data_IF_861696471920
#
_entry.id   IF_861696471920
#
_cell.length_a   1.000
_cell.length_b   1.000
_cell.length_c   1.000
_cell.angle_alpha   90.00
_cell.angle_beta   90.00
_cell.angle_gamma   90.00
#
_symmetry.space_group_name_H-M   'P 1'
#
loop_
_entity.id
_entity.type
_entity.pdbx_description
1 polymer ?
#
# COMPACT_ATOMS: atom_id res chain seq x y z
N UNK A 1 -6.69 52.91 41.87
CA UNK A 1 -6.17 52.92 40.29
C UNK A 1 -5.46 52.23 40.41
N UNK A 2 -5.52 50.55 39.98
CA UNK A 2 -4.34 49.33 39.75
C UNK A 2 -4.81 49.00 38.22
N UNK A 3 -4.05 49.26 36.98
CA UNK A 3 -3.75 48.68 35.91
C UNK A 3 -4.41 47.50 35.69
N UNK A 4 -5.06 47.46 35.00
CA UNK A 4 -5.63 45.82 34.27
C UNK A 4 -4.13 45.34 33.26
N UNK A 5 -3.64 44.39 33.41
CA UNK A 5 -2.70 43.63 33.03
C UNK A 5 -3.46 43.07 31.94
N UNK A 6 -3.62 43.48 30.56
CA UNK A 6 -4.18 42.23 29.63
C UNK A 6 -2.92 41.41 29.06
N UNK A 7 -3.16 39.89 29.49
CA UNK A 7 -2.33 39.41 28.91
C UNK A 7 -3.31 38.84 27.73
N UNK A 8 -2.33 38.88 26.85
CA UNK A 8 -2.83 38.47 25.56
C UNK A 8 -2.28 36.68 25.30
N UNK A 9 -3.12 35.96 25.50
CA UNK A 9 -3.24 34.48 25.16
C UNK A 9 -2.40 33.96 23.68
N UNK A 10 -1.27 34.17 23.19
CA UNK A 10 -1.20 33.90 22.07
C UNK A 10 -1.32 32.38 22.01
N UNK A 11 -2.82 32.05 21.25
CA UNK A 11 -2.85 30.19 21.20
C UNK A 11 -1.80 29.57 19.91
N UNK A 12 -0.79 29.50 20.43
CA UNK A 12 -0.20 28.14 19.75
C UNK A 12 -1.11 26.98 19.05
N UNK A 13 -2.01 27.04 17.97
CA UNK A 13 -2.58 26.18 17.46
C UNK A 13 -1.32 24.91 17.15
N UNK A 14 -1.40 23.94 17.53
CA UNK A 14 -0.40 22.80 16.67
C UNK A 14 -1.13 22.77 15.63
N UNK A 15 -0.27 22.72 14.35
CA UNK A 15 -0.77 22.38 13.12
C UNK A 15 -0.86 20.62 13.18
N UNK A 16 -1.83 20.11 13.35
CA UNK A 16 -2.51 18.99 12.85
C UNK A 16 -2.15 18.83 12.14
N UNK A 17 -0.82 17.53 11.53
CA UNK A 17 0.19 16.69 10.71
C UNK A 17 -1.65 16.28 10.04
N UNK A 18 -1.97 15.64 9.63
CA UNK A 18 -2.72 15.56 8.70
C UNK A 18 -2.28 14.01 8.20
N UNK A 19 -2.13 12.98 8.77
CA UNK A 19 -1.40 12.05 8.39
C UNK A 19 -1.96 11.65 7.08
N UNK A 20 -1.04 11.27 6.41
CA UNK A 20 -1.20 11.22 4.48
C UNK A 20 -1.68 9.24 4.80
N UNK A 21 -2.90 9.55 3.52
CA UNK A 21 -3.50 8.28 3.48
C UNK A 21 -2.45 7.18 3.00
N UNK A 22 -1.61 7.85 2.12
CA UNK A 22 -0.63 7.05 1.15
C UNK A 22 0.61 7.16 0.81
N UNK A 23 1.36 6.76 1.04
CA UNK A 23 3.04 7.11 0.99
C UNK A 23 3.37 8.68 1.62
N UNK A 24 3.14 9.92 0.23
CA UNK A 24 2.99 11.54 1.16
C UNK A 24 1.81 12.05 0.50
N UNK A 25 0.64 11.18 0.00
CA UNK A 25 -0.67 12.01 -0.68
C UNK A 25 -1.74 11.17 0.39
N UNK A 26 -2.71 11.92 -0.11
CA UNK A 26 -3.83 11.89 0.41
C UNK A 26 -4.71 11.48 -0.81
N UNK A 27 -5.72 10.58 -0.15
CA UNK A 27 -6.83 9.79 -1.28
C UNK A 27 -7.42 10.98 -1.96
N UNK A 28 -7.30 11.36 -3.20
CA UNK A 28 -7.83 11.95 -4.36
C UNK A 28 -7.03 13.32 -4.62
N UNK A 29 -5.87 13.02 -4.19
CA UNK A 29 -4.66 14.09 -4.58
C UNK A 29 -4.52 13.91 -6.41
N UNK A 30 -4.61 15.24 -6.76
CA UNK A 30 -3.90 15.07 -8.90
C UNK A 30 -2.54 14.38 -8.58
N UNK A 31 -2.14 14.25 -10.18
CA UNK A 31 -0.75 13.51 -10.19
C UNK A 31 0.53 14.37 -9.75
N UNK A 32 -0.34 15.75 -10.30
CA UNK A 32 1.09 16.76 -9.88
C UNK A 32 0.90 17.22 -8.90
N UNK A 33 0.02 17.26 -7.29
CA UNK A 33 0.38 16.95 -6.43
C UNK A 33 1.47 16.20 -5.85
N UNK A 34 0.95 14.83 -5.89
CA UNK A 34 1.57 13.97 -5.63
C UNK A 34 3.10 14.08 -6.16
N UNK A 35 3.45 14.22 -7.14
CA UNK A 35 4.97 14.65 -7.76
C UNK A 35 5.51 15.47 -6.80
N UNK A 36 4.57 16.79 -6.30
CA UNK A 36 5.69 17.83 -5.75
C UNK A 36 5.39 17.37 -4.55
N UNK A 37 4.71 16.55 -4.23
CA UNK A 37 4.92 16.02 -2.31
C UNK A 37 5.91 15.04 -2.48
N UNK A 38 6.00 13.74 -3.33
CA UNK A 38 6.65 12.88 -3.10
C UNK A 38 8.47 13.03 -3.47
N UNK A 39 9.19 13.22 -2.54
CA UNK A 39 10.53 12.93 -2.52
C UNK A 39 11.10 11.77 -3.29
N UNK A 40 10.62 10.61 -3.25
CA UNK A 40 11.46 9.17 -3.86
C UNK A 40 12.36 9.43 -5.27
N UNK A 41 12.73 8.91 -5.45
CA UNK A 41 13.30 8.90 -7.02
C UNK A 41 11.95 8.13 -7.69
N UNK A 42 11.40 9.29 -8.87
CA UNK A 42 10.87 9.31 -9.58
C UNK A 42 11.40 8.05 -10.66
N UNK A 43 10.72 6.83 -10.95
CA UNK A 43 10.60 5.89 -12.05
C UNK A 43 9.26 5.74 -12.79
N UNK A 44 8.79 6.44 -13.30
CA UNK A 44 7.39 6.48 -13.75
C UNK A 44 7.82 6.83 -14.88
N UNK A 45 7.74 5.87 -16.38
CA UNK A 45 8.03 6.33 -17.73
C UNK A 45 7.09 7.80 -18.43
N UNK A 46 8.39 8.60 -19.09
CA UNK A 46 7.85 9.76 -19.23
C UNK A 46 6.13 9.54 -20.65
N UNK A 47 5.40 10.71 -19.89
CA UNK A 47 4.21 10.67 -20.88
C UNK A 47 3.12 10.10 -19.57
N UNK A 48 3.57 8.91 -18.89
CA UNK A 48 2.47 8.54 -18.04
C UNK A 48 1.69 8.90 -17.24
N UNK A 49 0.59 9.39 -16.98
CA UNK A 49 -0.54 10.22 -16.33
C UNK A 49 -1.33 9.48 -15.63
N UNK A 50 -1.44 7.88 -15.32
CA UNK A 50 -2.68 7.53 -15.06
C UNK A 50 -2.06 6.72 -13.71
N UNK A 51 -0.50 6.55 -13.26
CA UNK A 51 -0.09 6.17 -12.83
C UNK A 51 1.64 6.85 -12.57
N UNK A 52 2.02 6.83 -11.35
CA UNK A 52 3.58 7.12 -10.89
C UNK A 52 4.33 5.99 -9.98
N UNK A 53 5.29 5.76 -10.07
CA UNK A 53 6.02 5.08 -9.43
C UNK A 53 7.05 5.27 -9.11
N UNK A 54 7.89 5.50 -8.11
CA UNK A 54 9.06 5.99 -7.08
C UNK A 54 9.70 4.51 -6.64
N UNK A 55 10.86 4.67 -6.17
CA UNK A 55 11.76 3.81 -5.61
C UNK A 55 11.49 3.80 -3.62
N UNK A 56 11.28 2.78 -3.38
CA UNK A 56 11.02 2.71 -2.01
C UNK A 56 11.90 1.59 -1.46
N UNK A 57 12.58 1.79 -0.08
CA UNK A 57 13.16 1.03 0.22
C UNK A 57 12.98 0.15 1.80
N UNK A 58 12.91 -0.89 1.34
CA UNK A 58 12.48 -1.43 3.28
C UNK A 58 13.62 -2.78 3.72
N UNK A 59 14.03 -2.40 4.72
CA UNK A 59 14.93 -3.58 5.32
C UNK A 59 14.82 -5.03 4.78
N UNK A 60 15.68 -5.45 4.07
CA UNK A 60 15.76 -6.60 3.86
C UNK A 60 14.99 -6.85 2.38
N UNK A 61 14.42 -6.21 2.00
CA UNK A 61 13.56 -6.24 0.67
C UNK A 61 14.40 -5.78 -0.28
N UNK A 62 14.65 -6.47 -1.50
CA UNK A 62 15.65 -6.28 -2.65
C UNK A 62 15.16 -4.70 -3.19
N UNK A 63 14.03 -5.32 -4.41
CA UNK A 63 12.74 -4.08 -5.11
C UNK A 63 12.04 -3.43 -4.25
N UNK A 64 11.72 -1.92 -3.81
CA UNK A 64 10.00 -1.97 -3.63
C UNK A 64 9.66 -0.82 -4.51
N UNK A 65 8.41 -0.39 -4.70
CA UNK A 65 8.12 0.21 -5.99
C UNK A 65 7.04 0.47 -5.05
N UNK A 66 7.21 2.03 -4.53
CA UNK A 66 5.85 2.87 -4.32
C UNK A 66 4.82 2.84 -6.25
N UNK A 67 3.27 2.83 -5.65
CA UNK A 67 3.00 3.19 -6.83
C UNK A 67 1.41 3.87 -6.68
N UNK A 68 1.67 4.61 -7.39
CA UNK A 68 0.50 5.61 -7.28
C UNK A 68 -0.87 5.66 -8.37
N UNK A 69 -1.50 5.37 -8.32
CA UNK A 69 -2.82 4.73 -9.62
C UNK A 69 -3.91 6.07 -9.42
N UNK A 70 -4.40 6.59 -10.71
CA UNK A 70 -4.92 7.59 -10.91
C UNK A 70 -6.32 6.78 -11.54
N UNK A 71 -7.56 7.42 -11.27
CA UNK A 71 -8.47 6.97 -11.66
C UNK A 71 -9.74 8.58 -11.84
N UNK A 72 -9.79 8.97 -13.29
CA UNK A 72 -10.25 10.50 -13.51
C UNK A 72 -9.37 11.72 -12.81
N UNK A 73 -7.93 11.29 -13.04
CA UNK A 73 -7.09 12.52 -12.49
C UNK A 73 -6.85 12.86 -10.71
N UNK A 74 -7.44 11.37 -10.24
CA UNK A 74 -7.61 11.71 -8.72
C UNK A 74 -6.91 10.64 -8.32
N UNK A 75 -6.25 10.58 -7.16
CA UNK A 75 -5.36 9.03 -6.55
C UNK A 75 -6.60 8.61 -5.79
N UNK A 76 -6.74 7.54 -6.47
CA UNK A 76 -7.83 6.49 -6.20
C UNK A 76 -7.46 5.14 -5.67
N UNK A 77 -5.92 4.68 -5.71
CA UNK A 77 -4.97 3.60 -4.91
C UNK A 77 -3.84 3.96 -4.94
N UNK A 78 -3.03 3.25 -3.60
CA UNK A 78 -1.52 2.91 -3.84
C UNK A 78 -1.15 1.42 -3.67
N UNK A 79 -0.17 1.50 -4.35
CA UNK A 79 0.21 -0.18 -3.95
C UNK A 79 1.99 -0.17 -3.37
N UNK A 80 2.44 -0.85 -2.99
CA UNK A 80 3.69 -1.13 -3.12
C UNK A 80 4.11 -2.83 -3.77
N UNK A 81 4.93 -2.77 -4.41
CA UNK A 81 4.77 -3.98 -5.42
C UNK A 81 6.84 -4.38 -4.63
N UNK A 82 6.78 -5.81 -4.95
CA UNK A 82 7.76 -5.90 -3.80
C UNK A 82 8.87 -7.33 -5.19
N UNK A 83 10.14 -7.16 -5.43
CA UNK A 83 10.64 -8.39 -5.98
C UNK A 83 11.51 -8.72 -5.36
N UNK A 84 12.04 -9.80 -4.81
CA UNK A 84 13.42 -10.14 -4.22
C UNK A 84 14.36 -10.60 -5.19
N UNK A 85 15.28 -11.10 -4.96
CA UNK A 85 16.36 -11.57 -6.14
C UNK A 85 16.16 -11.96 -6.82
N UNK A 86 16.63 -12.26 -8.34
CA UNK A 86 15.68 -12.72 -9.23
C UNK A 86 16.40 -14.51 -8.91
N UNK A 87 17.09 -15.19 -8.50
CA UNK A 87 17.78 -16.38 -8.31
C UNK A 87 16.86 -16.65 -6.66
N UNK A 88 16.12 -16.35 -5.78
CA UNK A 88 15.31 -16.35 -5.02
C UNK A 88 14.50 -17.76 -4.92
N UNK A 89 15.07 -18.77 -3.81
CA UNK A 89 14.08 -19.96 -3.76
C UNK A 89 12.40 -19.54 -3.52
N UNK A 90 11.04 -20.26 -4.19
CA UNK A 90 9.96 -19.67 -3.57
C UNK A 90 9.64 -19.42 -2.09
N UNK A 91 10.26 -20.27 -1.28
CA UNK A 91 10.33 -20.03 0.05
C UNK A 91 10.52 -18.76 0.32
N UNK A 92 12.03 -17.80 -0.24
CA UNK A 92 11.97 -16.76 0.13
C UNK A 92 11.34 -15.42 -0.61
N UNK A 93 9.72 -15.96 -1.32
CA UNK A 93 8.76 -15.18 -1.13
C UNK A 93 7.76 -15.54 -0.22
N UNK A 94 7.45 -16.91 0.03
CA UNK A 94 7.12 -16.61 1.35
C UNK A 94 7.46 -15.91 2.72
N UNK A 95 8.70 -16.26 2.88
CA UNK A 95 9.16 -15.30 4.40
C UNK A 95 9.34 -13.60 4.17
N UNK A 96 9.28 -13.13 2.84
CA UNK A 96 9.29 -12.00 2.34
C UNK A 96 7.82 -11.45 2.51
N UNK A 97 6.61 -11.83 2.03
CA UNK A 97 5.27 -12.08 2.37
C UNK A 97 4.93 -11.95 4.27
N UNK A 98 5.48 -12.60 4.85
CA UNK A 98 5.13 -12.61 6.32
C UNK A 98 6.18 -11.24 7.02
N UNK A 99 7.31 -11.08 6.78
CA UNK A 99 8.25 -9.68 6.89
C UNK A 99 7.74 -8.73 6.68
N UNK A 100 7.01 -8.43 5.33
CA UNK A 100 5.77 -7.61 5.18
C UNK A 100 4.52 -7.47 6.33
N UNK A 101 4.39 -8.57 6.53
CA UNK A 101 3.04 -9.20 6.99
C UNK A 101 2.93 -7.84 8.61
N UNK A 102 4.07 -8.74 9.04
CA UNK A 102 4.73 -8.33 10.71
C UNK A 102 5.15 -6.31 10.22
N UNK A 103 5.92 -6.10 8.78
CA UNK A 103 5.94 -5.00 9.25
C UNK A 103 4.67 -3.77 9.26
N UNK A 104 3.42 -4.52 8.62
CA UNK A 104 2.44 -3.71 8.37
C UNK A 104 1.64 -3.93 9.56
N UNK A 105 1.93 -5.17 10.41
CA UNK A 105 1.01 -5.17 11.54
C UNK A 105 1.66 -4.08 12.96
N UNK A 106 3.09 -3.95 12.88
CA UNK A 106 3.66 -3.13 14.02
C UNK A 106 2.85 -1.81 13.71
N UNK A 107 2.62 -1.78 12.06
CA UNK A 107 2.06 0.28 11.92
C UNK A 107 0.45 0.50 12.06
N UNK A 108 -0.65 -0.81 11.78
CA UNK A 108 -1.56 -0.99 12.39
C UNK A 108 -2.63 -2.16 12.89
N UNK A 109 -1.61 -2.98 13.55
CA UNK A 109 -2.74 -3.50 14.66
C UNK A 109 -2.86 -4.74 13.73
N UNK A 110 -3.11 -5.99 14.80
CA UNK A 110 -3.36 -7.15 14.02
C UNK A 110 -4.50 -6.91 12.99
N UNK A 111 -4.10 -7.80 12.08
CA UNK A 111 -4.77 -8.47 10.52
C UNK A 111 -6.38 -8.68 10.97
N UNK A 112 -7.32 -8.01 10.17
CA UNK A 112 -8.89 -7.97 10.49
C UNK A 112 -9.30 -9.54 9.57
N UNK A 113 -8.27 -10.26 8.31
CA UNK A 113 -8.67 -11.41 8.10
C UNK A 113 -7.57 -11.86 7.97
N UNK A 114 -7.08 -13.27 7.66
CA UNK A 114 -6.04 -13.94 6.79
C UNK A 114 -6.58 -15.00 6.10
N UNK A 115 -6.10 -15.07 4.87
CA UNK A 115 -6.86 -16.28 3.73
C UNK A 115 -5.70 -17.15 3.21
N UNK A 116 -5.86 -18.12 3.21
CA UNK A 116 -5.26 -19.17 2.35
C UNK A 116 -6.13 -19.43 1.30
N UNK A 117 -6.14 -18.62 -0.28
CA UNK A 117 -7.06 -19.31 -0.91
C UNK A 117 -5.88 -20.33 -2.31
N UNK A 118 -7.06 -21.45 -2.44
CA UNK A 118 -6.90 -22.09 -3.55
C UNK A 118 -7.38 -21.96 -4.69
N UNK A 119 -6.85 -21.18 -5.88
CA UNK A 119 -7.32 -21.43 -7.41
C UNK A 119 -8.42 -22.89 -7.50
N UNK A 120 -9.43 -23.29 -7.86
CA UNK A 120 -10.06 -24.22 -8.31
C UNK A 120 -10.45 -25.24 -7.36
N UNK A 121 -10.24 -25.09 -5.89
CA UNK A 121 -10.62 -25.82 -5.23
C UNK A 121 -11.65 -25.61 -4.14
N UNK A 122 -12.52 -26.85 -4.01
CA UNK A 122 -13.77 -26.00 -2.99
C UNK A 122 -13.17 -25.84 -1.46
N UNK A 123 -12.12 -26.85 -1.14
CA UNK A 123 -11.53 -26.82 0.24
C UNK A 123 -9.86 -26.66 -0.26
N UNK A 124 -9.21 -26.38 0.95
CA UNK A 124 -7.95 -26.40 0.52
C UNK A 124 -6.92 -27.97 1.81
N UNK A 125 -6.40 -28.47 1.02
CA UNK A 125 -6.04 -29.61 1.72
C UNK A 125 -5.29 -29.68 3.03
N UNK A 126 -5.39 -30.63 3.95
CA UNK A 126 -5.20 -30.74 5.40
C UNK A 126 -3.46 -30.47 5.53
N UNK A 127 -2.65 -30.97 4.41
CA UNK A 127 -1.15 -30.54 4.34
C UNK A 127 -0.99 -29.98 2.91
N UNK A 128 -0.72 -28.82 2.90
CA UNK A 128 0.07 -28.21 1.30
C UNK A 128 1.12 -27.52 2.07
N UNK A 129 2.01 -28.29 0.80
CA UNK A 129 3.14 -27.46 0.93
C UNK A 129 3.34 -26.25 0.23
N UNK A 130 3.42 -25.16 0.91
CA UNK A 130 2.86 -23.66 0.31
C UNK A 130 4.36 -23.38 -0.61
N UNK A 131 5.63 -24.08 -0.75
CA UNK A 131 6.01 -23.40 -1.78
C UNK A 131 6.01 -23.86 -2.79
N UNK A 132 5.70 -25.50 -3.39
CA UNK A 132 5.07 -25.80 -4.22
C UNK A 132 4.15 -25.63 -4.35
N UNK A 133 2.99 -25.27 -3.66
CA UNK A 133 1.73 -25.00 -4.09
C UNK A 133 1.45 -23.55 -5.09
N UNK A 134 2.98 -22.63 -3.94
CA UNK A 134 2.54 -21.51 -4.56
C UNK A 134 2.93 -21.52 -6.23
N UNK A 135 4.22 -22.10 -6.09
CA UNK A 135 4.59 -22.05 -7.67
C UNK A 135 3.65 -22.90 -8.79
N UNK A 136 3.11 -23.91 -8.32
CA UNK A 136 1.94 -23.94 -9.22
C UNK A 136 0.75 -23.36 -9.39
N UNK A 137 1.01 -21.91 -9.21
CA UNK A 137 -0.46 -21.42 -8.92
C UNK A 137 -1.83 -21.93 -8.74
N UNK A 138 -1.19 -22.88 -7.30
CA UNK A 138 -2.28 -23.22 -6.32
C UNK A 138 -2.68 -22.61 -5.15
N UNK A 139 -1.91 -21.58 -4.82
CA UNK A 139 -1.41 -21.22 -3.59
C UNK A 139 -1.80 -19.20 -3.71
N UNK A 140 -2.49 -18.70 -3.12
CA UNK A 140 -2.44 -17.02 -2.88
C UNK A 140 -2.79 -17.65 -1.70
N UNK A 141 -1.67 -16.38 -1.13
CA UNK A 141 -1.47 -15.54 0.38
C UNK A 141 -2.23 -14.68 0.44
N UNK A 142 -3.47 -14.32 1.22
CA UNK A 142 -4.13 -13.11 1.32
C UNK A 142 -4.28 -12.44 2.79
N UNK A 143 -3.80 -10.79 3.43
CA UNK A 143 -4.20 -10.87 4.29
C UNK A 143 -4.71 -9.27 4.25
N UNK A 144 -5.42 -8.78 5.25
CA UNK A 144 -6.24 -7.54 5.33
C UNK A 144 -6.32 -6.79 6.36
N UNK A 145 -5.96 -5.68 6.41
CA UNK A 145 -6.04 -4.75 7.43
C UNK A 145 -7.13 -3.41 6.97
N UNK A 146 -7.62 -2.72 8.24
CA UNK A 146 -8.45 -1.50 7.74
C UNK A 146 -8.24 -0.27 8.80
N UNK A 147 -8.03 0.77 8.59
CA UNK A 147 -8.37 2.03 9.48
C UNK A 147 -9.33 2.79 9.22
N UNK A 148 -9.24 4.35 9.52
CA UNK A 148 -10.97 4.90 9.57
C UNK A 148 -10.98 5.16 8.21
N UNK A 149 -10.03 4.87 7.43
CA UNK A 149 -9.85 5.84 5.97
C UNK A 149 -9.72 4.81 5.07
N UNK A 150 -8.72 3.77 5.09
CA UNK A 150 -8.23 3.05 4.58
C UNK A 150 -8.49 1.48 4.49
N UNK A 151 -8.58 0.67 3.30
CA UNK A 151 -8.20 -0.42 3.18
C UNK A 151 -6.79 -1.12 2.92
N UNK A 152 -6.26 -2.20 3.57
CA UNK A 152 -5.11 -2.45 3.28
C UNK A 152 -5.13 -3.90 2.36
N UNK A 153 -4.56 -4.39 1.49
CA UNK A 153 -4.72 -5.78 1.28
C UNK A 153 -3.00 -6.30 0.99
N UNK A 154 -2.56 -7.31 1.47
CA UNK A 154 -1.27 -7.51 1.19
C UNK A 154 -1.42 -8.90 0.62
N UNK A 155 -1.34 -9.48 -0.75
CA UNK A 155 -1.02 -10.32 -1.74
C UNK A 155 0.01 -11.28 -2.16
N UNK A 156 0.38 -12.08 -1.55
CA UNK A 156 1.28 -12.92 -2.75
C UNK A 156 0.34 -14.25 -3.51
N UNK A 157 0.75 -13.85 -4.54
CA UNK A 157 0.51 -15.04 -5.79
C UNK A 157 1.09 -15.35 -6.98
N UNK A 158 1.13 -16.80 -7.34
CA UNK A 158 2.03 -16.76 -8.92
C UNK A 158 1.31 -16.56 -10.12
N UNK A 159 1.75 -16.12 -11.26
CA UNK A 159 1.35 -16.39 -12.32
C UNK A 159 1.80 -16.36 -13.73
N UNK A 160 1.57 -16.59 -14.57
CA UNK A 160 3.06 -16.47 -15.90
C UNK A 160 3.89 -16.83 -15.62
N UNK A 161 4.36 -17.52 -14.77
CA UNK A 161 5.65 -18.31 -14.66
C UNK A 161 6.42 -17.38 -13.30
N UNK A 162 6.16 -16.56 -12.85
CA UNK A 162 6.50 -15.58 -11.61
C UNK A 162 5.54 -15.13 -10.62
N UNK A 163 5.74 -14.72 -9.27
CA UNK A 163 5.28 -14.48 -8.11
C UNK A 163 4.73 -13.23 -8.46
N UNK A 164 3.77 -13.00 -7.56
CA UNK A 164 3.43 -11.15 -7.70
C UNK A 164 3.13 -11.18 -5.61
N UNK A 165 3.68 -10.28 -5.40
CA UNK A 165 4.18 -9.68 -4.25
C UNK A 165 3.54 -8.09 -4.12
N UNK A 166 2.16 -8.13 -3.42
CA UNK A 166 2.08 -6.55 -3.53
C UNK A 166 0.99 -6.71 -1.66
N UNK A 167 1.46 -4.83 -1.79
CA UNK A 167 0.20 -4.45 -0.89
C UNK A 167 -0.83 -3.44 -1.55
N UNK A 168 -1.96 -3.42 -1.14
CA UNK A 168 -2.61 -2.63 -2.05
C UNK A 168 -3.44 -1.86 -1.06
N UNK A 169 -3.29 -0.46 -1.78
CA UNK A 169 -4.29 0.58 -0.52
C UNK A 169 -5.15 1.03 -1.39
N UNK A 170 -6.26 0.96 -0.74
CA UNK A 170 -7.61 1.89 -1.40
C UNK A 170 -8.19 2.40 0.06
N UNK A 171 -9.23 3.80 -0.20
CA UNK A 171 -9.74 4.55 0.25
C UNK A 171 -11.06 3.75 0.79
N UNK A 172 -11.48 3.45 1.80
CA UNK A 172 -12.76 3.31 2.10
C UNK A 172 -13.99 3.44 1.53
N UNK A 173 -14.29 4.83 1.14
CA UNK A 173 -14.76 5.46 0.68
C UNK A 173 -14.13 5.76 -0.84
N UNK A 174 -14.84 5.29 -1.70
CA UNK A 174 -14.46 5.87 -3.23
C UNK A 174 -14.27 7.18 -3.33
N UNK A 175 -13.02 7.86 -3.86
CA UNK A 175 -12.89 9.06 -4.50
C UNK A 175 -13.57 9.40 -5.34
N UNK A 176 -15.36 9.91 -5.73
CA UNK A 176 -15.90 10.49 -6.52
C UNK A 176 -15.46 11.76 -7.35
N UNK A 177 -15.42 11.50 -8.69
CA UNK A 177 -15.16 12.49 -9.28
C UNK A 177 -16.26 13.57 -9.15
N UNK A 178 -15.56 15.20 -8.90
CA UNK A 178 -16.34 15.80 -8.51
C UNK A 178 -17.24 16.34 -9.85
N UNK A 179 -18.64 16.12 -9.30
CA UNK A 179 -19.48 15.99 -10.36
C UNK A 179 -19.09 17.00 -11.80
N UNK A 180 -18.37 16.46 -12.67
CA UNK A 180 -18.32 17.22 -13.86
C UNK A 180 -19.52 18.49 -14.19
N UNK A 181 -19.60 19.61 -13.84
CA UNK A 181 -19.93 20.40 -14.61
C UNK A 181 -18.79 20.98 -16.16
N UNK A 182 -19.21 20.27 -16.91
CA UNK A 182 -18.95 20.22 -18.07
C UNK A 182 -19.79 19.77 -18.97
#
# INVERSE_FOLDING_TARGET
MMRLLCSLLLLALPALAVAEDFGQAMWGASPDDVRQAETRTNRTPFGETDYLIYEASLPDIHVTRLVYQFTAGQLSQGRFLFKPAPDAPVQSWIDQFEQVRHLISRQYGEPGSEEVLTPNADTAPVQMDWATALSEDRLILKTRWQTDRTELIQQLAWAGNRPYHQVIYRPLTPVSPADGLF
#
